data_IF_171584120737
#
_entry.id   IF_171584120737
#
_cell.length_a   1.000
_cell.length_b   1.000
_cell.length_c   1.000
_cell.angle_alpha   90.00
_cell.angle_beta   90.00
_cell.angle_gamma   90.00
#
_symmetry.space_group_name_H-M   'P 1'
#
loop_
_entity.id
_entity.type
_entity.pdbx_description
1 polymer ?
#
# COMPACT_ATOMS: atom_id res chain seq x y z
N UNK A 1 42.81 7.48 -3.50
CA UNK A 1 41.85 7.99 -3.21
C UNK A 1 40.66 6.78 -3.68
N UNK A 2 40.41 6.11 -2.41
CA UNK A 2 39.21 5.31 -2.42
C UNK A 2 38.04 5.36 -2.30
N UNK A 3 37.64 5.17 -3.43
CA UNK A 3 35.79 5.23 -3.43
C UNK A 3 35.41 3.63 -2.65
N UNK A 4 35.00 3.91 -1.99
CA UNK A 4 34.33 3.11 -1.11
C UNK A 4 32.84 2.68 -1.13
N UNK A 5 32.73 1.50 -1.57
CA UNK A 5 31.22 0.80 -2.28
C UNK A 5 30.08 0.89 -1.07
N UNK A 6 28.92 1.54 -1.48
CA UNK A 6 27.79 1.51 -0.84
C UNK A 6 26.59 0.64 -1.36
N UNK A 7 27.39 -0.64 -2.20
CA UNK A 7 25.95 -1.34 -2.42
C UNK A 7 26.48 -2.54 -1.68
N UNK A 8 25.65 -2.66 -0.40
CA UNK A 8 24.62 -3.89 0.68
C UNK A 8 24.08 -3.33 2.31
N UNK A 9 23.57 -1.81 1.38
CA UNK A 9 22.59 -1.60 3.25
C UNK A 9 21.41 -2.78 2.88
N UNK A 10 21.36 -3.32 3.71
CA UNK A 10 19.71 -3.93 4.08
C UNK A 10 18.71 -3.18 4.38
N UNK A 11 17.49 -3.18 3.93
CA UNK A 11 15.96 -2.28 4.42
C UNK A 11 15.50 -2.10 5.56
N UNK A 12 16.66 -3.40 7.03
CA UNK A 12 16.79 -2.96 7.65
C UNK A 12 17.05 -1.74 8.35
N UNK A 13 18.52 -1.78 8.01
CA UNK A 13 19.01 -0.62 8.47
C UNK A 13 18.78 0.46 8.12
N UNK A 14 18.02 0.80 6.98
CA UNK A 14 17.51 2.06 6.41
C UNK A 14 16.44 2.35 7.47
N UNK A 15 15.97 1.45 7.84
CA UNK A 15 14.69 1.99 8.76
C UNK A 15 14.76 1.96 10.12
N UNK A 16 16.57 1.61 10.71
CA UNK A 16 16.44 1.73 11.98
C UNK A 16 17.68 2.74 12.21
N UNK A 17 18.03 3.58 11.41
CA UNK A 17 18.71 4.59 11.32
C UNK A 17 17.96 6.09 11.03
N UNK A 18 17.04 5.81 10.70
CA UNK A 18 15.71 7.13 10.96
C UNK A 18 15.23 7.24 12.28
N UNK A 19 15.57 6.30 13.05
CA UNK A 19 14.88 6.40 14.79
C UNK A 19 15.99 6.99 15.02
N UNK A 20 16.84 7.88 14.80
CA UNK A 20 17.89 8.56 16.25
C UNK A 20 18.04 9.71 16.26
N UNK A 21 17.63 10.42 16.64
CA UNK A 21 17.74 11.90 17.92
C UNK A 21 17.12 12.80 16.41
N UNK A 22 15.96 12.69 17.41
CA UNK A 22 15.40 14.71 17.74
C UNK A 22 14.96 14.21 19.34
N UNK A 23 15.58 14.89 20.23
CA UNK A 23 15.20 15.15 21.24
C UNK A 23 14.59 16.55 21.58
N UNK A 24 13.27 16.38 21.32
CA UNK A 24 11.91 17.57 21.58
C UNK A 24 11.67 17.37 22.55
N UNK A 25 11.54 18.40 23.92
CA UNK A 25 10.59 18.23 25.02
C UNK A 25 9.63 18.45 24.85
N UNK A 26 8.60 18.03 25.74
CA UNK A 26 6.91 17.94 25.36
C UNK A 26 6.36 19.02 26.08
N UNK A 27 5.88 19.64 25.02
CA UNK A 27 4.24 20.40 25.52
C UNK A 27 3.59 19.96 25.48
N UNK A 28 2.84 19.64 26.63
CA UNK A 28 1.81 18.94 27.07
C UNK A 28 0.35 19.78 26.70
N UNK A 29 -0.04 20.08 25.48
CA UNK A 29 -1.34 19.93 24.99
C UNK A 29 -2.26 18.95 24.74
N UNK A 30 -2.94 18.53 25.70
CA UNK A 30 -3.42 17.87 26.08
C UNK A 30 -4.81 17.22 24.82
N UNK A 31 -4.68 17.15 23.85
CA UNK A 31 -5.90 16.44 22.24
C UNK A 31 -6.30 15.17 23.28
N UNK A 32 -7.51 15.14 24.23
CA UNK A 32 -8.23 14.53 24.16
C UNK A 32 -9.23 14.53 23.71
N UNK A 33 -9.23 13.81 22.26
CA UNK A 33 -9.99 14.16 21.08
C UNK A 33 -9.77 12.42 20.69
N UNK A 34 -9.28 11.55 21.29
CA UNK A 34 -9.61 10.49 20.49
C UNK A 34 -11.14 9.86 19.83
N UNK A 35 -11.58 10.62 18.53
CA UNK A 35 -12.63 10.05 18.19
C UNK A 35 -12.43 9.05 17.73
N UNK A 36 -12.94 7.68 18.60
CA UNK A 36 -12.90 6.31 18.58
C UNK A 36 -14.00 6.36 17.20
N UNK A 37 -13.81 5.78 16.35
CA UNK A 37 -14.83 5.29 15.37
C UNK A 37 -15.72 4.36 16.34
N UNK A 38 -16.87 5.07 16.60
CA UNK A 38 -18.20 3.84 17.26
C UNK A 38 -18.05 2.80 15.89
N UNK A 39 -17.45 2.13 15.89
CA UNK A 39 -17.96 1.16 15.46
C UNK A 39 -17.62 -0.31 16.19
N UNK A 40 -18.48 -0.40 17.76
CA UNK A 40 -18.70 -1.09 18.27
C UNK A 40 -20.14 -1.71 17.75
N UNK A 41 -19.94 -3.07 17.50
CA UNK A 41 -21.22 -3.91 17.38
C UNK A 41 -22.00 -3.57 17.24
N UNK A 42 -21.83 -3.92 15.38
CA UNK A 42 -22.58 -3.90 13.89
C UNK A 42 -22.06 -5.65 13.26
N UNK A 43 -23.13 -6.63 14.09
CA UNK A 43 -23.86 -7.71 13.48
C UNK A 43 -22.70 -8.71 12.88
N UNK A 44 -21.83 -9.30 13.08
CA UNK A 44 -20.84 -10.38 12.72
C UNK A 44 -19.28 -9.95 12.29
N UNK A 45 -18.47 -11.16 12.47
CA UNK A 45 -17.08 -10.78 12.20
C UNK A 45 -16.65 -10.07 10.85
N UNK A 46 -16.04 -9.22 10.82
CA UNK A 46 -15.41 -9.07 9.41
C UNK A 46 -14.11 -10.02 9.25
N UNK A 47 -15.05 -10.90 7.65
CA UNK A 47 -13.84 -11.49 6.72
C UNK A 47 -13.32 -10.69 5.87
N UNK A 48 -13.64 -9.58 5.05
CA UNK A 48 -13.10 -9.04 4.30
C UNK A 48 -13.09 -7.76 4.14
N UNK A 49 -12.31 -6.78 3.97
CA UNK A 49 -12.03 -5.44 4.14
C UNK A 49 -11.38 -5.41 2.62
N UNK A 50 -12.01 -4.04 1.61
CA UNK A 50 -11.69 -3.49 0.54
C UNK A 50 -11.02 -2.37 0.96
N UNK A 51 -10.20 -1.47 -0.14
CA UNK A 51 -9.49 -0.53 0.03
C UNK A 51 -9.24 -0.04 -1.38
N UNK A 52 -10.31 1.09 -1.44
CA UNK A 52 -10.16 1.69 -2.68
C UNK A 52 -9.04 3.24 -2.74
N UNK A 53 -8.02 2.79 -3.82
CA UNK A 53 -7.00 3.76 -4.02
C UNK A 53 -6.89 4.82 -5.31
N UNK A 54 -6.33 5.70 -5.24
CA UNK A 54 -6.00 7.29 -6.24
C UNK A 54 -4.98 7.20 -5.99
N UNK A 55 -4.19 6.78 -7.05
CA UNK A 55 -3.11 7.69 -7.55
C UNK A 55 -3.08 8.69 -8.73
N UNK A 56 -2.58 9.83 -8.36
CA UNK A 56 -2.18 10.95 -10.10
C UNK A 56 -1.05 11.00 -10.45
N UNK A 57 -0.52 10.82 -11.41
CA UNK A 57 0.83 11.35 -11.85
C UNK A 57 0.77 12.56 -12.60
N UNK A 58 1.63 13.12 -12.54
CA UNK A 58 2.22 14.37 -13.03
C UNK A 58 2.70 14.28 -14.40
N UNK A 59 3.33 15.44 -15.05
CA UNK A 59 3.44 15.92 -16.08
C UNK A 59 4.90 14.91 -16.48
N UNK A 60 5.57 13.81 -17.35
CA UNK A 60 6.53 13.15 -17.58
C UNK A 60 7.82 14.03 -17.25
N UNK A 61 8.82 13.50 -17.06
CA UNK A 61 10.04 14.30 -17.08
C UNK A 61 10.93 13.45 -17.25
N UNK A 62 11.76 13.43 -18.40
CA UNK A 62 12.44 12.94 -18.62
C UNK A 62 13.52 12.46 -18.25
N UNK A 63 13.91 13.44 -17.38
CA UNK A 63 15.49 14.01 -16.82
C UNK A 63 15.09 12.93 -15.56
N UNK A 64 13.83 12.07 -15.12
CA UNK A 64 13.70 11.62 -13.71
C UNK A 64 13.48 10.44 -14.02
N UNK A 65 13.84 9.42 -13.37
CA UNK A 65 12.97 8.09 -12.93
C UNK A 65 11.19 8.03 -12.73
N UNK A 66 11.36 6.76 -13.35
CA UNK A 66 9.66 6.48 -13.16
C UNK A 66 9.30 6.42 -11.35
N UNK A 67 8.54 6.64 -11.21
CA UNK A 67 7.88 6.75 -9.92
C UNK A 67 7.25 5.42 -9.34
N UNK A 68 7.86 4.99 -8.41
CA UNK A 68 7.73 3.51 -7.38
C UNK A 68 6.64 3.99 -6.65
N UNK A 69 4.97 3.44 -6.64
CA UNK A 69 4.54 3.40 -5.46
C UNK A 69 3.86 2.26 -4.81
N UNK A 70 4.12 1.99 -3.72
CA UNK A 70 4.01 0.74 -3.15
C UNK A 70 2.62 1.09 -1.99
N UNK A 71 1.55 0.39 -1.76
CA UNK A 71 0.50 -0.06 -0.65
C UNK A 71 0.74 -0.88 0.22
N UNK A 72 0.62 -0.90 1.44
CA UNK A 72 0.27 -2.23 1.99
C UNK A 72 -0.78 -2.62 2.46
N UNK A 73 -1.18 -3.97 2.98
CA UNK A 73 -2.29 -3.98 3.69
C UNK A 73 -2.05 -5.61 4.48
N UNK A 74 -2.69 -5.54 5.96
CA UNK A 74 -1.95 -6.49 6.88
C UNK A 74 -3.75 -6.74 8.03
N UNK A 75 -3.96 -7.80 8.13
CA UNK A 75 -4.91 -8.50 8.87
C UNK A 75 -4.86 -7.39 10.59
N UNK A 76 -3.83 -7.14 10.51
CA UNK A 76 -3.39 -6.33 12.30
C UNK A 76 -2.35 -4.89 12.11
N UNK A 77 -2.14 -4.82 13.32
CA UNK A 77 -1.22 -3.96 13.53
C UNK A 77 0.51 -3.57 13.35
N UNK A 78 0.57 -5.26 12.94
CA UNK A 78 2.08 -5.39 12.68
C UNK A 78 2.57 -5.73 11.47
N UNK A 79 3.92 -5.55 11.42
CA UNK A 79 4.38 -6.81 9.92
C UNK A 79 4.96 -7.82 10.34
N UNK A 80 4.74 -8.46 11.34
CA UNK A 80 6.01 -9.39 12.17
C UNK A 80 5.35 -10.56 11.48
N UNK A 81 3.39 -10.47 10.93
CA UNK A 81 2.83 -11.50 9.98
C UNK A 81 3.06 -11.64 9.07
N UNK A 82 1.43 -12.49 8.38
CA UNK A 82 1.63 -12.26 6.81
C UNK A 82 0.36 -10.67 6.16
N UNK A 83 1.28 -10.36 5.38
CA UNK A 83 0.49 -8.92 4.67
C UNK A 83 1.10 -8.76 3.34
N UNK A 84 0.53 -8.03 2.65
CA UNK A 84 0.62 -8.12 1.36
C UNK A 84 1.09 -6.82 1.01
N UNK A 85 1.89 -6.76 0.03
CA UNK A 85 2.32 -5.44 -0.80
C UNK A 85 2.10 -5.36 -2.17
N UNK A 86 1.73 -4.49 -2.65
CA UNK A 86 0.93 -4.42 -3.89
C UNK A 86 1.78 -2.90 -3.99
N UNK A 87 2.91 -3.32 -5.27
CA UNK A 87 3.97 -2.49 -6.05
C UNK A 87 3.32 -2.02 -7.20
N UNK A 88 3.56 -0.98 -7.52
CA UNK A 88 3.52 0.16 -9.07
C UNK A 88 4.79 0.46 -9.47
N UNK A 89 5.34 -0.17 -10.48
CA UNK A 89 6.83 0.65 -11.07
C UNK A 89 6.58 1.04 -12.17
N UNK A 90 7.04 2.38 -12.51
CA UNK A 90 7.33 2.66 -13.83
C UNK A 90 8.34 2.49 -14.58
N UNK A 91 9.21 1.05 -14.56
CA UNK A 91 10.36 0.55 -14.99
C UNK A 91 11.50 1.12 -14.42
N UNK A 92 12.31 -0.56 -14.12
CA UNK A 92 13.73 -0.84 -14.30
C UNK A 92 13.99 0.20 -12.98
N UNK A 93 13.73 -0.11 -11.69
CA UNK A 93 13.37 0.23 -10.32
C UNK A 93 13.73 -1.13 -9.77
N UNK A 94 14.50 -1.38 -8.50
CA UNK A 94 15.40 -1.99 -8.04
C UNK A 94 14.06 -3.01 -7.45
N UNK A 95 13.44 -2.52 -6.60
CA UNK A 95 12.22 -3.53 -5.95
C UNK A 95 11.60 -4.35 -7.07
N UNK A 96 10.98 -3.95 -8.35
CA UNK A 96 10.33 -4.51 -9.57
C UNK A 96 11.33 -4.76 -10.59
N UNK A 97 12.24 -4.47 -10.97
CA UNK A 97 13.19 -3.67 -12.10
C UNK A 97 11.96 -4.13 -13.50
N UNK A 98 10.97 -5.56 -13.36
CA UNK A 98 10.47 -5.82 -14.69
C UNK A 98 9.27 -4.73 -15.26
N UNK A 99 9.00 -3.85 -14.10
CA UNK A 99 7.83 -2.59 -14.44
C UNK A 99 6.41 -3.37 -14.42
N UNK A 100 5.48 -2.53 -14.55
CA UNK A 100 4.32 -2.40 -14.27
C UNK A 100 3.62 -2.60 -12.81
N UNK A 101 3.08 -3.73 -12.63
CA UNK A 101 1.99 -4.33 -11.53
C UNK A 101 2.84 -5.59 -10.50
N UNK A 102 2.69 -5.37 -9.31
CA UNK A 102 3.29 -6.70 -8.45
C UNK A 102 2.23 -6.65 -7.16
N UNK A 103 1.27 -7.93 -6.84
CA UNK A 103 1.25 -8.14 -5.77
C UNK A 103 2.35 -9.13 -5.30
N UNK A 104 2.30 -8.88 -3.79
CA UNK A 104 3.60 -9.44 -3.06
C UNK A 104 3.05 -9.90 -1.77
N UNK A 105 3.28 -11.20 -1.48
CA UNK A 105 2.92 -12.00 -0.36
C UNK A 105 4.29 -12.11 0.79
N UNK A 106 4.38 -11.28 1.80
CA UNK A 106 5.29 -11.27 2.92
C UNK A 106 4.93 -12.28 4.20
N UNK A 107 5.86 -12.79 4.72
CA UNK A 107 5.98 -12.92 5.97
C UNK A 107 7.32 -13.39 6.62
N UNK A 108 7.39 -12.86 7.83
CA UNK A 108 8.72 -13.00 8.37
C UNK A 108 9.28 -12.08 8.36
N UNK A 109 9.43 -10.66 7.32
CA UNK A 109 10.48 -10.12 6.78
C UNK A 109 10.95 -10.86 5.18
N UNK A 110 9.94 -11.38 4.93
CA UNK A 110 10.35 -12.31 3.49
C UNK A 110 9.51 -12.52 2.79
N UNK A 111 9.40 -11.88 1.24
CA UNK A 111 8.77 -12.17 0.51
C UNK A 111 8.15 -14.30 -0.01
N UNK A 112 6.86 -14.53 0.13
CA UNK A 112 6.90 -15.75 -0.13
C UNK A 112 6.14 -15.79 -1.02
N UNK A 113 5.23 -15.34 -1.90
CA UNK A 113 4.71 -15.10 -3.53
C UNK A 113 4.61 -14.14 -3.93
N UNK A 114 4.59 -14.19 -4.99
CA UNK A 114 4.32 -13.12 -6.10
C UNK A 114 3.44 -13.22 -7.28
N UNK A 115 2.53 -12.16 -7.44
CA UNK A 115 2.09 -12.44 -9.32
C UNK A 115 1.91 -10.92 -8.97
N UNK A 116 2.22 -11.15 -10.85
CA UNK A 116 3.02 -9.41 -11.86
C UNK A 116 1.97 -9.52 -12.90
N UNK A 117 1.45 -8.35 -13.59
CA UNK A 117 1.36 -8.27 -14.34
C UNK A 117 2.56 -6.84 -15.27
N UNK A 118 3.51 -7.37 -15.82
CA UNK A 118 4.82 -6.97 -15.80
C UNK A 118 4.06 -5.96 -17.33
N UNK A 119 4.65 -4.87 -17.22
CA UNK A 119 4.65 -4.11 -18.49
C UNK A 119 5.96 -3.08 -18.38
N UNK A 120 6.78 -3.16 -19.62
CA UNK A 120 7.88 -2.45 -19.61
C UNK A 120 7.43 -0.39 -20.23
N UNK A 121 6.01 -0.14 -20.68
CA UNK A 121 5.90 0.63 -20.41
C UNK A 121 6.02 2.02 -19.35
N UNK A 122 6.41 2.89 -19.14
CA UNK A 122 6.35 3.95 -18.03
C UNK A 122 5.28 4.38 -18.29
N UNK A 123 4.91 4.55 -16.67
CA UNK A 123 3.95 6.25 -16.58
C UNK A 123 4.07 7.30 -17.25
N UNK A 124 3.80 7.41 -18.60
CA UNK A 124 4.32 8.13 -19.79
C UNK A 124 3.13 9.63 -19.99
N UNK A 125 1.87 9.07 -19.15
CA UNK A 125 0.80 10.58 -19.96
C UNK A 125 0.53 11.35 -18.97
N UNK A 126 0.52 12.72 -19.52
CA UNK A 126 0.26 14.01 -18.08
C UNK A 126 -1.20 13.38 -17.27
N UNK A 127 -1.09 13.81 -16.11
CA UNK A 127 -1.76 13.68 -14.80
C UNK A 127 -2.70 12.28 -15.39
N UNK A 128 -2.16 11.46 -15.50
CA UNK A 128 -2.71 10.11 -15.40
C UNK A 128 -3.36 9.52 -14.22
N UNK A 129 -4.53 9.13 -14.47
CA UNK A 129 -4.99 8.59 -13.04
C UNK A 129 -4.66 7.21 -12.82
N UNK A 130 -4.44 6.50 -11.82
CA UNK A 130 -4.00 5.23 -11.42
C UNK A 130 -5.56 4.79 -10.51
N UNK A 131 -6.00 3.82 -10.68
CA UNK A 131 -7.19 3.53 -9.70
C UNK A 131 -7.17 2.17 -9.58
N UNK A 132 -7.48 1.64 -8.33
CA UNK A 132 -7.59 0.12 -7.69
C UNK A 132 -7.94 -0.10 -6.32
N UNK A 133 -8.41 -1.46 -6.09
CA UNK A 133 -8.99 -2.10 -4.76
C UNK A 133 -8.08 -3.31 -4.52
N UNK A 134 -7.85 -2.80 -3.70
CA UNK A 134 -7.10 -3.58 -2.26
C UNK A 134 -7.64 -4.10 -1.47
N UNK A 135 -7.81 -5.82 -1.92
CA UNK A 135 -8.66 -6.86 -1.04
C UNK A 135 -8.13 -7.43 -0.20
N UNK A 136 -8.61 -7.98 1.39
CA UNK A 136 -8.17 -9.02 1.99
C UNK A 136 -8.93 -10.05 2.20
N UNK A 137 -8.94 -10.82 2.15
CA UNK A 137 -10.50 -11.45 2.74
C UNK A 137 -9.79 -13.08 3.65
N UNK A 138 -10.86 -13.40 4.60
CA UNK A 138 -10.76 -14.97 4.83
C UNK A 138 -11.87 -15.74 4.05
N UNK A 139 -11.05 -16.74 3.26
CA UNK A 139 -12.13 -17.85 2.62
C UNK A 139 -11.36 -19.33 2.80
N UNK A 140 -12.28 -19.91 3.07
CA UNK A 140 -11.64 -21.68 3.24
C UNK A 140 -10.20 -21.96 3.95
N UNK A 141 -10.11 -21.31 5.33
CA UNK A 141 -9.10 -21.06 6.30
C UNK A 141 -7.82 -20.42 5.86
N UNK A 142 -7.98 -19.85 4.50
CA UNK A 142 -6.99 -19.26 4.04
C UNK A 142 -7.17 -17.54 4.07
N UNK A 143 -5.89 -16.98 4.40
CA UNK A 143 -5.98 -15.77 4.10
C UNK A 143 -5.19 -15.13 2.54
N UNK A 144 -6.45 -14.44 2.02
CA UNK A 144 -6.54 -14.15 0.55
C UNK A 144 -6.10 -12.29 0.52
N UNK A 145 -5.02 -12.30 -0.47
CA UNK A 145 -5.11 -10.79 -0.87
C UNK A 145 -4.97 -10.81 -2.59
N UNK A 146 -5.89 -9.63 -2.77
CA UNK A 146 -6.35 -9.80 -4.37
C UNK A 146 -6.28 -8.11 -4.40
N UNK A 147 -5.67 -8.12 -5.70
CA UNK A 147 -5.91 -6.65 -6.73
C UNK A 147 -6.89 -6.90 -7.16
N UNK A 148 -8.34 -5.83 -7.19
CA UNK A 148 -9.41 -5.52 -8.59
C UNK A 148 -9.36 -4.32 -8.88
N UNK A 149 -10.33 -4.31 -9.85
CA UNK A 149 -10.99 -3.43 -10.41
C UNK A 149 -9.59 -2.10 -11.20
N UNK A 150 -8.39 -3.02 -11.54
CA UNK A 150 -7.06 -2.02 -11.48
C UNK A 150 -7.48 -1.05 -12.85
N UNK A 151 -6.71 -0.06 -12.95
CA UNK A 151 -7.08 0.85 -14.36
C UNK A 151 -6.09 2.10 -14.67
N UNK A 152 -5.12 1.96 -15.33
CA UNK A 152 -3.86 3.30 -16.11
C UNK A 152 -4.11 3.34 -17.45
N UNK A 153 -4.09 4.80 -17.62
CA UNK A 153 -4.03 4.94 -19.12
C UNK A 153 -2.45 4.22 -19.69
N UNK A 154 -1.15 4.27 -18.74
CA UNK A 154 -0.13 3.45 -19.87
C UNK A 154 -0.29 1.77 -19.19
N UNK A 155 -0.61 1.14 -18.37
CA UNK A 155 -1.04 -0.56 -18.49
C UNK A 155 -2.16 -0.71 -18.78
N UNK A 156 -3.19 -0.26 -18.85
CA UNK A 156 -4.88 -0.42 -19.26
C UNK A 156 -5.62 -1.09 -18.18
N UNK A 157 -6.16 -1.90 -18.00
CA UNK A 157 -7.00 -2.92 -17.04
C UNK A 157 -6.00 -4.05 -16.04
N UNK A 158 -5.91 -3.77 -15.17
CA UNK A 158 -5.45 -5.09 -14.47
C UNK A 158 -5.60 -5.52 -13.15
N UNK A 159 -5.62 -6.60 -12.33
CA UNK A 159 -6.07 -7.28 -11.16
C UNK A 159 -7.09 -8.00 -11.62
N UNK A 160 -8.04 -8.04 -11.99
CA UNK A 160 -9.42 -8.83 -11.97
C UNK A 160 -8.55 -10.88 -12.45
N UNK A 161 -8.56 -11.29 -10.95
CA UNK A 161 -8.53 -12.67 -10.94
C UNK A 161 -6.63 -12.91 -11.16
N UNK A 162 -6.35 -12.27 -11.48
CA UNK A 162 -4.84 -12.60 -12.07
C UNK A 162 -3.56 -12.17 -10.68
N UNK A 163 -4.22 -11.53 -10.03
CA UNK A 163 -3.74 -10.57 -9.00
C UNK A 163 -4.02 -11.04 -7.90
N UNK A 164 -3.84 -12.49 -7.42
CA UNK A 164 -4.48 -13.16 -6.29
C UNK A 164 -3.60 -13.77 -5.46
N UNK A 165 -3.66 -13.55 -4.42
CA UNK A 165 -2.14 -15.06 -3.90
C UNK A 165 -2.93 -15.19 -2.37
N UNK A 166 -2.53 -16.13 -1.81
CA UNK A 166 -3.32 -17.15 -0.91
C UNK A 166 -2.49 -17.85 0.37
N UNK A 167 -2.52 -17.67 1.67
CA UNK A 167 -1.97 -18.58 2.48
C UNK A 167 -2.29 -19.18 3.83
N UNK A 168 -2.45 -20.36 4.36
CA UNK A 168 -3.21 -20.52 5.13
C UNK A 168 -3.57 -19.72 6.41
N UNK A 169 -4.46 -19.88 6.90
CA UNK A 169 -4.21 -19.20 8.51
C UNK A 169 -5.53 -19.91 9.55
N UNK A 170 -4.80 -19.67 10.50
CA UNK A 170 -5.72 -19.93 12.13
C UNK A 170 -7.01 -18.53 12.33
N UNK A 171 -6.87 -17.37 11.24
CA UNK A 171 -7.45 -16.13 11.53
C UNK A 171 -9.01 -16.70 11.12
N UNK A 172 -10.02 -16.77 12.18
CA UNK A 172 -11.37 -16.56 11.28
C UNK A 172 -12.26 -14.83 11.36
N UNK A 173 -11.43 -14.15 11.80
CA UNK A 173 -11.82 -12.53 11.42
C UNK A 173 -10.32 -11.99 11.12
N UNK A 174 -10.75 -10.85 10.70
CA UNK A 174 -10.34 -9.42 10.53
C UNK A 174 -10.70 -8.33 10.93
N UNK A 175 -10.93 -8.35 12.56
CA UNK A 175 -11.56 -7.44 13.32
C UNK A 175 -10.38 -6.89 14.21
N UNK A 176 -9.14 -7.40 13.70
CA UNK A 176 -8.03 -6.36 13.90
C UNK A 176 -6.92 -5.39 13.06
N UNK A 177 -7.88 -5.58 11.72
CA UNK A 177 -7.50 -4.38 10.92
C UNK A 177 -7.40 -3.16 11.38
N UNK A 178 -6.38 -2.49 10.60
CA UNK A 178 -5.93 -0.77 11.28
C UNK A 178 -5.91 -0.30 9.92
N UNK A 179 -6.90 0.63 9.27
CA UNK A 179 -6.15 1.74 8.15
C UNK A 179 -5.38 2.61 8.66
N UNK A 180 -4.67 2.85 9.77
CA UNK A 180 -3.60 3.73 10.14
C UNK A 180 -2.20 3.13 10.09
N UNK A 181 -2.84 1.51 10.12
CA UNK A 181 -1.20 1.01 9.77
C UNK A 181 -1.09 0.60 8.65
N UNK A 182 -1.91 0.65 7.66
CA UNK A 182 -2.31 0.68 6.01
C UNK A 182 -1.41 1.75 5.84
N UNK A 183 -1.69 2.66 5.91
CA UNK A 183 -1.17 4.17 5.57
C UNK A 183 0.29 4.54 6.01
N UNK A 184 0.60 4.44 7.31
CA UNK A 184 1.81 4.47 7.52
C UNK A 184 3.17 3.27 6.68
N UNK A 185 2.88 2.50 6.57
CA UNK A 185 3.12 1.50 6.18
C UNK A 185 3.20 1.81 4.53
N UNK A 186 2.44 2.50 4.00
CA UNK A 186 2.53 2.32 2.28
C UNK A 186 3.06 4.04 1.73
N UNK A 187 3.99 3.91 0.42
CA UNK A 187 4.59 5.39 0.27
C UNK A 187 4.61 5.31 -1.25
N UNK A 188 5.62 6.30 -1.64
CA UNK A 188 6.03 6.83 -3.04
C UNK A 188 7.23 6.69 -2.42
N UNK A 189 7.61 5.64 -3.08
CA UNK A 189 9.63 5.49 -3.30
C UNK A 189 10.08 6.18 -4.02
N UNK A 190 10.63 6.40 -6.03
CA UNK A 190 11.46 6.90 -6.14
C UNK A 190 10.46 7.86 -6.82
N UNK A 191 11.30 8.86 -7.95
CA UNK A 191 11.01 10.44 -8.80
C UNK A 191 9.08 10.18 -7.81
N UNK A 192 9.36 10.70 -6.29
CA UNK A 192 7.94 11.74 -5.77
C UNK A 192 7.08 12.42 -6.40
N UNK A 193 8.25 13.41 -6.88
CA UNK A 193 7.74 14.88 -7.39
C UNK A 193 6.90 14.57 -8.43
N UNK A 194 6.87 13.03 -9.25
CA UNK A 194 5.96 13.14 -10.45
C UNK A 194 4.75 12.33 -10.10
N UNK A 195 4.41 12.40 -8.24
CA UNK A 195 3.24 11.62 -7.99
C UNK A 195 2.45 12.94 -7.68
N UNK A 196 1.25 13.66 -8.15
CA UNK A 196 0.59 14.70 -7.51
C UNK A 196 -0.20 14.00 -6.22
N UNK A 197 -0.84 13.16 -6.17
CA UNK A 197 -1.39 12.56 -4.92
C UNK A 197 -1.65 11.00 -5.67
N UNK A 198 -1.58 10.33 -3.69
CA UNK A 198 -1.81 9.41 -3.41
C UNK A 198 -2.75 8.99 -2.37
N UNK A 199 -4.04 8.48 -2.74
CA UNK A 199 -5.05 8.32 -1.52
C UNK A 199 -5.64 6.86 -1.71
N UNK A 200 -5.51 6.73 -0.28
CA UNK A 200 -6.63 5.68 0.09
C UNK A 200 -8.29 6.97 0.43
N UNK A 201 -8.81 6.20 -0.62
CA UNK A 201 -10.16 7.13 -0.38
C UNK A 201 -11.27 6.29 0.19
N UNK A 202 -11.17 4.95 0.40
CA UNK A 202 -12.56 4.43 0.70
C UNK A 202 -12.15 3.03 1.45
N UNK A 203 -13.03 2.70 2.87
CA UNK A 203 -12.60 1.08 3.33
C UNK A 203 -13.61 0.56 2.84
N UNK A 204 -13.99 -0.63 2.93
CA UNK A 204 -15.57 -1.34 2.72
C UNK A 204 -15.08 -2.24 3.80
N UNK A 205 -15.73 -2.42 4.81
CA UNK A 205 -16.08 -3.96 5.27
C UNK A 205 -16.98 -4.79 5.35
N UNK A 206 -16.79 -6.17 5.38
CA UNK A 206 -18.03 -6.95 5.05
C UNK A 206 -17.81 -8.09 5.92
N UNK A 207 -18.89 -8.79 6.37
CA UNK A 207 -19.12 -10.01 7.38
C UNK A 207 -19.73 -11.04 6.01
N UNK A 208 -19.74 -12.19 6.78
CA UNK A 208 -20.33 -13.20 5.87
C UNK A 208 -22.11 -12.91 5.32
N UNK A 209 -22.76 -11.44 6.61
CA UNK A 209 -24.11 -11.89 5.70
C UNK A 209 -24.25 -10.41 4.55
N UNK A 210 -22.48 -9.98 4.28
CA UNK A 210 -22.51 -8.63 3.01
C UNK A 210 -21.75 -7.42 4.03
N UNK A 211 -22.03 -6.53 3.23
CA UNK A 211 -21.48 -5.32 3.80
C UNK A 211 -21.87 -4.65 5.00
N UNK A 212 -21.10 -4.61 5.60
CA UNK A 212 -21.24 -4.32 7.10
C UNK A 212 -21.00 -2.61 7.72
N UNK A 213 -19.74 -2.01 7.03
CA UNK A 213 -19.80 -0.59 6.99
C UNK A 213 -18.74 -0.15 6.30
N UNK A 214 -18.83 1.11 5.59
CA UNK A 214 -17.78 1.88 4.68
C UNK A 214 -17.42 2.81 5.18
N UNK A 215 -16.08 3.18 5.68
CA UNK A 215 -15.65 4.26 6.08
C UNK A 215 -15.15 5.31 4.78
N UNK A 216 -15.87 6.23 4.17
CA UNK A 216 -15.42 7.23 3.47
C UNK A 216 -14.58 8.37 3.32
N UNK A 217 -13.42 8.31 4.42
CA UNK A 217 -12.58 9.47 5.35
C UNK A 217 -11.50 9.06 4.24
N UNK A 218 -11.18 10.10 3.23
CA UNK A 218 -9.78 10.03 2.44
C UNK A 218 -9.18 10.14 3.33
N UNK A 219 -7.77 9.64 2.99
CA UNK A 219 -6.40 9.32 4.04
C UNK A 219 -5.40 9.78 2.78
N UNK A 220 -4.62 11.11 2.84
CA UNK A 220 -3.59 11.44 1.72
C UNK A 220 -2.28 11.29 2.49
N UNK A 221 -1.78 10.18 1.22
CA UNK A 221 -0.12 9.98 1.48
C UNK A 221 0.65 10.61 1.54
N UNK A 222 0.12 11.13 0.29
CA UNK A 222 1.49 11.29 -0.90
C UNK A 222 0.53 12.66 -1.39
N UNK A 223 1.03 13.97 -1.18
CA UNK A 223 0.91 15.53 -2.06
C UNK A 223 1.75 15.79 -2.45
N UNK A 224 2.01 16.52 -3.54
CA UNK A 224 2.93 17.47 -4.23
C UNK A 224 2.38 18.29 -5.44
N UNK A 225 2.50 19.30 -5.19
CA UNK A 225 2.12 20.82 -6.21
C UNK A 225 3.35 21.45 -6.38
N UNK A 226 3.55 21.27 -8.11
CA UNK A 226 4.77 22.03 -8.42
C UNK A 226 5.03 23.48 -8.75
N UNK A 227 3.96 23.98 -7.73
CA UNK A 227 3.45 25.66 -7.67
C UNK A 227 3.66 26.16 -6.56
N UNK A 228 3.65 25.19 -5.61
CA UNK A 228 4.19 25.78 -4.21
C UNK A 228 5.68 26.14 -4.16
#
# INVERSE_FOLDING_TARGET
MNAQNLSGLSRREACRRLLGLVSVTPLAMSWQGAIQPAFADAIGNTIRVEEDWYVKIGTPDPDSDSPQITSVIAPGWTLSGKYAVFDMNGATQPDFSSGGVQLQLWSNDSIRQTCSNTNWASLHFANEEIRYTSVMSIQDDELVFEIINGSSESWGAFGTGEMKLRVPTWRNHLNGYDPSFTTDNSRVGFASHRVRNFTLERIRYYSADGLKSTDNTPRVLHQYDPQM
#
